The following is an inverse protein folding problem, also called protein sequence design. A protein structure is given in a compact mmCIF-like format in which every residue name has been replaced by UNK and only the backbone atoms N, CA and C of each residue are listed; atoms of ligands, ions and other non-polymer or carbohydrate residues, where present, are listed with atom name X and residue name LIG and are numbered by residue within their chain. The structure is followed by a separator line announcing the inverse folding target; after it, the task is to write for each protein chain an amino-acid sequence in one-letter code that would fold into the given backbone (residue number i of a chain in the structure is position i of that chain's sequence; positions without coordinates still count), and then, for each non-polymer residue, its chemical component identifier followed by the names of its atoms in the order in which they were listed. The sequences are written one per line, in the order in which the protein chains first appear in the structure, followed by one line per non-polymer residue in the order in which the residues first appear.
data_IF_499062208850
#
_entry.id   IF_499062208850
#
_cell.length_a   1.000
_cell.length_b   1.000
_cell.length_c   1.000
_cell.angle_alpha   90.00
_cell.angle_beta   90.00
_cell.angle_gamma   90.00
#
_symmetry.space_group_name_H-M   'P 1'
#
loop_
_entity.id
_entity.type
_entity.pdbx_description
1 polymer ?
#
# COMPACT_ATOMS: atom_id res chain seq x y z
N UNK A 1 -2.47 3.85 14.45
CA UNK A 1 -2.12 3.71 12.58
C UNK A 1 -0.87 2.41 12.52
N UNK A 2 -1.33 1.84 11.66
CA UNK A 2 -0.22 0.23 11.92
C UNK A 2 0.83 0.34 10.14
N UNK A 3 2.00 0.45 10.80
CA UNK A 3 3.15 0.13 9.49
C UNK A 3 3.10 -0.70 9.28
N UNK A 4 3.00 -1.67 7.85
CA UNK A 4 3.82 -2.77 7.47
C UNK A 4 4.55 -2.52 5.77
N UNK A 5 5.73 -3.39 5.93
CA UNK A 5 6.42 -3.33 4.72
C UNK A 5 5.55 -4.18 3.18
N UNK A 6 5.50 -4.18 2.34
CA UNK A 6 5.21 -4.33 1.40
C UNK A 6 6.12 -4.22 0.02
N UNK A 7 6.11 -4.93 -0.34
CA UNK A 7 6.60 -5.63 -2.34
C UNK A 7 5.59 -5.41 -3.43
N UNK A 8 6.11 -4.31 -4.14
CA UNK A 8 5.34 -3.79 -5.73
C UNK A 8 6.17 -4.48 -6.39
N UNK A 9 6.57 -5.07 -6.51
CA UNK A 9 8.00 -5.36 -7.63
C UNK A 9 7.27 -5.41 -9.37
N UNK A 10 5.85 -5.32 -9.46
CA UNK A 10 5.52 -5.48 -10.47
C UNK A 10 4.63 -4.43 -11.14
N UNK A 11 3.48 -4.28 -12.02
CA UNK A 11 2.64 -2.97 -12.49
C UNK A 11 1.39 -4.16 -12.18
N UNK A 12 1.21 -5.33 -12.83
CA UNK A 12 0.35 -6.34 -11.91
C UNK A 12 -0.09 -6.11 -10.43
N UNK A 13 0.95 -6.54 -9.78
CA UNK A 13 0.83 -5.91 -8.58
C UNK A 13 0.47 -5.04 -7.78
N UNK A 14 0.96 -3.80 -8.04
CA UNK A 14 0.59 -2.21 -8.25
C UNK A 14 -1.10 -1.94 -8.53
N UNK A 15 -1.57 -2.51 -9.70
CA UNK A 15 -2.80 -2.67 -9.87
C UNK A 15 -3.79 -3.20 -8.91
N UNK A 16 -3.36 -4.79 -8.44
CA UNK A 16 -4.04 -5.59 -7.84
C UNK A 16 -4.00 -4.80 -6.31
N UNK A 17 -2.67 -4.30 -5.87
CA UNK A 17 -3.20 -3.43 -4.43
C UNK A 17 -3.60 -2.39 -4.29
N UNK A 18 -3.25 -1.35 -5.87
CA UNK A 18 -4.60 -0.39 -5.77
C UNK A 18 -6.00 -0.44 -5.35
N UNK A 19 -6.54 -1.74 -6.27
CA UNK A 19 -7.87 -2.28 -6.04
C UNK A 19 -8.48 -3.19 -4.95
N UNK A 20 -7.40 -3.86 -4.21
CA UNK A 20 -7.35 -4.13 -2.84
C UNK A 20 -7.75 -2.96 -1.91
N UNK A 21 -6.90 -2.47 -1.84
CA UNK A 21 -7.22 -1.26 -0.88
C UNK A 21 -8.41 -0.12 -0.90
N UNK A 22 -8.40 -0.07 -2.26
CA UNK A 22 -9.46 1.01 -2.67
C UNK A 22 -11.18 0.33 -2.34
N UNK A 23 -10.58 -0.77 -1.90
CA UNK A 23 -12.48 -1.32 -0.85
C UNK A 23 -12.33 -0.94 0.39
N UNK A 24 -11.60 -0.38 1.04
CA UNK A 24 -11.41 0.15 2.44
C UNK A 24 -11.33 1.89 2.63
N UNK A 25 -12.68 2.36 3.12
CA UNK A 25 -12.74 3.23 3.40
C UNK A 25 -11.43 4.48 4.00
N UNK A 26 -10.82 3.79 4.42
CA UNK A 26 -9.52 4.24 5.38
C UNK A 26 -8.34 4.52 4.52
N UNK A 27 -7.70 5.54 5.38
CA UNK A 27 -6.87 6.17 4.48
C UNK A 27 -5.86 5.25 4.24
N UNK A 28 -4.50 5.48 3.10
CA UNK A 28 -3.57 4.40 3.27
C UNK A 28 -1.84 5.60 2.47
N UNK A 29 -0.88 5.63 3.64
CA UNK A 29 0.33 6.29 2.83
C UNK A 29 0.98 5.24 2.58
N UNK A 30 1.98 5.94 1.64
CA UNK A 30 2.54 4.83 1.10
C UNK A 30 4.02 5.45 0.99
N UNK A 31 5.54 5.25 1.34
CA UNK A 31 6.28 5.79 1.98
C UNK A 31 7.39 5.06 1.51
N UNK A 32 8.32 5.91 0.46
CA UNK A 32 9.58 5.75 -0.02
C UNK A 32 11.10 6.98 0.47
N UNK A 33 11.54 5.79 1.28
CA UNK A 33 12.27 7.16 1.05
C UNK A 33 11.76 8.23 2.13
N UNK A 34 11.87 9.55 1.47
CA UNK A 34 11.56 10.68 2.14
C UNK A 34 10.22 11.14 1.28
N UNK A 35 9.67 10.54 0.43
CA UNK A 35 8.53 10.46 0.03
C UNK A 35 7.33 9.41 0.72
N UNK A 36 5.92 10.57 0.56
CA UNK A 36 4.67 9.92 1.00
C UNK A 36 3.85 10.00 0.32
N UNK A 37 2.79 9.35 -0.29
CA UNK A 37 2.09 9.24 -0.95
C UNK A 37 0.69 8.68 -0.88
N UNK A 38 -0.13 8.84 -1.10
CA UNK A 38 -1.27 8.17 -1.11
C UNK A 38 -1.28 7.16 -1.53
N UNK A 39 -1.69 5.58 -0.76
CA UNK A 39 -1.40 4.44 -1.56
C UNK A 39 -2.58 4.16 -2.58
N UNK A 40 -4.06 4.54 -2.36
CA UNK A 40 -4.84 4.64 -3.50
C UNK A 40 -4.10 5.73 -4.97
N UNK A 41 -3.11 6.24 -5.14
CA UNK A 41 -2.99 6.87 -6.14
C UNK A 41 -2.28 6.25 -7.33
N UNK A 42 -2.66 5.30 -8.16
CA UNK A 42 -2.02 4.25 -8.91
C UNK A 42 -0.54 5.19 -9.68
N UNK A 43 -0.91 6.20 -9.93
CA UNK A 43 0.35 7.21 -10.85
C UNK A 43 0.96 7.63 -9.83
N UNK A 44 1.01 7.72 -8.58
CA UNK A 44 1.82 8.16 -7.37
C UNK A 44 3.15 7.04 -7.41
N UNK A 45 2.34 6.14 -6.94
CA UNK A 45 2.96 4.78 -7.31
C UNK A 45 3.73 3.83 -8.07
N UNK A 46 3.73 4.18 -9.35
CA UNK A 46 4.40 4.04 -10.32
C UNK A 46 5.47 5.02 -10.74
N UNK A 47 5.27 6.19 -10.16
CA UNK A 47 6.56 7.33 -9.97
C UNK A 47 7.80 6.81 -8.84
N UNK A 48 7.40 5.60 -8.13
CA UNK A 48 8.40 5.66 -7.15
C UNK A 48 9.41 4.44 -8.06
N UNK A 49 10.35 4.09 -6.97
CA UNK A 49 11.25 2.87 -7.39
C UNK A 49 10.81 1.70 -6.80
N UNK A 50 9.74 0.92 -7.65
CA UNK A 50 9.23 -0.15 -7.19
C UNK A 50 9.34 -1.39 -7.11
N UNK A 51 11.74 -1.70 -7.87
CA UNK A 51 12.58 -2.73 -7.11
C UNK A 51 12.66 -3.04 -5.73
N UNK A 52 12.34 -1.84 -4.51
CA UNK A 52 12.92 -1.78 -3.45
C UNK A 52 11.52 -2.00 -2.29
N UNK A 53 11.20 -2.59 -1.31
CA UNK A 53 10.27 -2.75 -0.34
C UNK A 53 9.84 -0.76 0.21
N UNK A 54 8.21 -0.58 0.50
CA UNK A 54 7.91 0.21 0.80
C UNK A 54 7.08 0.05 1.98
N UNK A 55 6.93 0.77 3.22
CA UNK A 55 6.27 1.15 4.28
C UNK A 55 4.67 1.88 3.95
N UNK A 56 3.88 0.83 4.14
CA UNK A 56 2.55 1.34 4.13
C UNK A 56 2.15 1.78 5.85
N UNK A 57 1.54 3.12 5.70
CA UNK A 57 1.13 3.38 6.81
C UNK A 57 -0.54 3.64 6.62
N UNK A 58 -1.80 2.52 7.69
CA UNK A 58 -2.97 2.35 7.59
C UNK A 58 -3.91 3.28 8.42
N UNK A 59 -3.84 4.00 8.45
CA UNK A 59 -4.86 5.07 9.24
C UNK A 59 -6.47 4.27 9.37
N UNK A 60 -6.54 3.21 10.13
CA UNK A 60 -7.72 2.42 10.00
C UNK A 60 -7.63 1.92 11.59
N UNK A 61 -8.64 1.86 12.59
CA UNK A 61 -8.95 0.87 13.82
C UNK A 61 -9.73 0.49 13.63
N UNK A 62 -10.97 0.17 12.66
CA UNK A 62 -11.91 -0.98 12.84
C UNK A 62 -11.72 -2.23 11.70
N UNK A 63 -10.90 -1.85 10.72
CA UNK A 63 -11.09 -3.19 9.51
C UNK A 63 -9.59 -3.58 9.52
N UNK A 64 -8.66 -3.29 10.69
CA UNK A 64 -7.34 -3.66 10.33
C UNK A 64 -6.49 -5.17 10.13
N UNK A 65 -7.97 -5.89 11.04
CA UNK A 65 -7.41 -7.54 10.49
C UNK A 65 -7.44 -7.89 9.54
N UNK A 66 -8.87 -7.29 8.78
CA UNK A 66 -8.98 -7.67 7.32
C UNK A 66 -8.02 -6.85 6.36
N UNK A 67 -7.64 -5.74 6.50
CA UNK A 67 -6.65 -5.12 5.80
C UNK A 67 -5.62 -6.30 5.68
N UNK A 68 -4.56 -6.40 7.15
CA UNK A 68 -3.89 -6.88 7.02
C UNK A 68 -3.38 -8.50 6.12
N UNK A 69 -5.18 -9.31 6.51
CA UNK A 69 -5.19 -10.68 5.76
C UNK A 69 -4.98 -10.25 4.32
N UNK A 70 -5.58 -9.23 3.59
CA UNK A 70 -5.58 -9.09 2.19
C UNK A 70 -4.27 -8.50 1.79
N UNK A 71 -3.24 -7.89 2.72
CA UNK A 71 -1.89 -7.31 2.33
C UNK A 71 -0.78 -8.46 2.42
N UNK A 72 -1.22 -9.75 2.94
CA UNK A 72 -0.31 -10.79 2.96
C UNK A 72 0.50 -11.16 1.75
N UNK A 73 -0.36 -11.27 1.02
CA UNK A 73 -0.04 -11.68 -0.55
C UNK A 73 1.35 -10.36 -1.27
N UNK A 74 1.18 -8.88 -0.75
CA UNK A 74 2.28 -8.22 -1.34
C UNK A 74 3.23 -8.08 0.31
N UNK A 75 3.66 -9.23 0.94
CA UNK A 75 4.82 -9.34 2.05
C UNK A 75 6.07 -9.90 1.47
#
# INVERSE_FOLDING_TARGET
MKTVTINLGSIDKVKSFVNDITKFDSDFDLVSGRYVIDAKSIMGIFSLDLSKPKDLNIHSETDLDEILSVLEKYK
#
